data_IF_286128232749
#
_entry.id   IF_286128232749
#
_cell.length_a   1.000
_cell.length_b   1.000
_cell.length_c   1.000
_cell.angle_alpha   90.00
_cell.angle_beta   90.00
_cell.angle_gamma   90.00
#
_symmetry.space_group_name_H-M   'P 1'
#
loop_
_entity.id
_entity.type
_entity.pdbx_description
1 polymer ?
#
# COMPACT_ATOMS: atom_id res chain seq x y z
N UNK A 1 8.06 -5.19 16.39
CA UNK A 1 7.40 -4.85 15.57
C UNK A 1 7.83 -6.23 14.50
N UNK A 2 8.66 -6.94 14.02
CA UNK A 2 8.76 -7.83 13.32
C UNK A 2 7.89 -9.14 13.60
N UNK A 3 8.07 -9.59 15.06
CA UNK A 3 6.78 -10.92 15.60
C UNK A 3 5.67 -10.65 15.38
N UNK A 4 4.97 -9.53 15.26
CA UNK A 4 3.81 -9.20 15.13
C UNK A 4 2.97 -9.65 13.58
N UNK A 5 4.25 -9.57 12.62
CA UNK A 5 3.59 -9.85 10.87
C UNK A 5 4.10 -11.25 10.97
N UNK A 6 4.45 -12.13 11.86
CA UNK A 6 4.52 -13.78 11.51
C UNK A 6 3.48 -14.66 11.95
N UNK A 7 2.88 -13.55 13.20
CA UNK A 7 1.41 -14.46 13.86
C UNK A 7 0.30 -13.78 12.93
N UNK A 8 0.56 -12.43 12.75
CA UNK A 8 -0.64 -12.60 11.38
C UNK A 8 -0.38 -12.80 10.33
N UNK A 9 0.23 -13.73 9.71
CA UNK A 9 0.80 -14.62 8.29
C UNK A 9 0.29 -15.89 8.77
N UNK A 10 0.23 -16.36 9.75
CA UNK A 10 -0.13 -18.03 10.63
C UNK A 10 -1.82 -17.93 10.62
N UNK A 11 -2.11 -17.05 10.82
CA UNK A 11 -3.60 -16.83 11.23
C UNK A 11 -4.58 -16.48 9.36
N UNK A 12 -3.29 -15.85 8.29
CA UNK A 12 -3.68 -16.26 7.73
C UNK A 12 -3.92 -17.12 6.46
N UNK A 13 -3.22 -17.95 6.75
CA UNK A 13 -2.48 -19.34 6.17
C UNK A 13 -4.01 -20.37 6.84
N UNK A 14 -4.84 -19.88 7.57
CA UNK A 14 -5.51 -21.14 8.05
C UNK A 14 -7.16 -21.27 7.66
N UNK A 15 -6.90 -20.11 6.38
CA UNK A 15 -8.37 -19.08 5.83
C UNK A 15 -8.67 -18.97 4.48
N UNK A 16 -7.37 -20.18 3.77
CA UNK A 16 -6.97 -19.52 2.61
C UNK A 16 -7.37 -20.77 1.24
N UNK A 17 -7.94 -20.56 -0.08
CA UNK A 17 -8.40 -21.53 -0.44
C UNK A 17 -7.30 -22.08 -1.59
N UNK A 18 -6.87 -23.33 -1.64
CA UNK A 18 -5.78 -24.20 -2.09
C UNK A 18 -5.29 -23.48 -3.40
N UNK A 19 -5.33 -22.81 -3.83
CA UNK A 19 -4.87 -21.51 -5.23
C UNK A 19 -3.93 -20.69 -4.60
N UNK A 20 -4.44 -20.15 -3.78
CA UNK A 20 -3.59 -18.42 -2.58
C UNK A 20 -2.81 -19.59 -2.30
N UNK A 21 -2.64 -20.70 -1.75
CA UNK A 21 -1.48 -21.33 -0.65
C UNK A 21 -0.03 -21.25 -1.77
N UNK A 22 -0.20 -21.85 -3.26
CA UNK A 22 1.06 -21.73 -4.11
C UNK A 22 1.45 -20.59 -4.74
N UNK A 23 1.09 -19.51 -4.71
CA UNK A 23 1.48 -17.81 -5.52
C UNK A 23 2.17 -17.66 -3.99
N UNK A 24 1.44 -17.56 -2.48
CA UNK A 24 2.03 -17.36 -1.38
C UNK A 24 3.17 -18.05 -1.20
N UNK A 25 3.77 -19.07 -1.56
CA UNK A 25 4.75 -19.94 -1.52
C UNK A 25 5.91 -19.67 -2.02
N UNK A 26 5.30 -18.95 -3.00
CA UNK A 26 6.77 -18.67 -4.08
C UNK A 26 7.36 -17.03 -3.97
N UNK A 27 6.19 -16.02 -3.38
CA UNK A 27 6.82 -15.03 -2.27
C UNK A 27 7.21 -15.27 -1.29
N UNK A 28 7.15 -16.27 -0.32
CA UNK A 28 7.55 -16.42 0.84
C UNK A 28 8.94 -17.04 0.92
N UNK A 29 8.85 -18.16 0.16
CA UNK A 29 10.38 -18.67 -0.35
C UNK A 29 11.39 -17.81 -0.93
N UNK A 30 10.84 -17.01 -1.76
CA UNK A 30 11.89 -15.82 -1.72
C UNK A 30 12.51 -14.80 -0.75
N UNK A 31 11.61 -14.62 0.33
CA UNK A 31 12.36 -14.06 1.44
C UNK A 31 12.80 -15.31 2.67
N UNK A 32 12.33 -16.41 2.66
CA UNK A 32 13.24 -17.11 3.53
C UNK A 32 14.36 -17.78 2.91
N UNK A 33 14.08 -18.57 2.01
CA UNK A 33 15.89 -18.90 0.94
C UNK A 33 16.72 -18.52 0.60
N UNK A 34 16.48 -17.18 0.12
CA UNK A 34 17.74 -16.53 0.17
C UNK A 34 18.68 -15.72 1.50
N UNK A 35 17.82 -15.44 2.32
CA UNK A 35 19.00 -15.15 3.95
C UNK A 35 19.02 -13.90 3.58
N UNK A 36 18.45 -13.29 2.45
CA UNK A 36 19.24 -11.88 2.96
C UNK A 36 18.13 -10.49 3.55
N UNK A 37 17.79 -10.96 4.92
CA UNK A 37 17.19 -10.24 5.71
C UNK A 37 16.32 -9.02 5.31
N UNK A 38 16.40 -8.06 5.58
CA UNK A 38 16.07 -6.27 5.34
C UNK A 38 16.25 -6.27 3.79
N UNK A 39 16.86 -6.22 3.39
CA UNK A 39 17.42 -5.43 1.67
C UNK A 39 16.96 -6.79 0.87
N UNK A 40 16.50 -7.99 1.06
CA UNK A 40 15.71 -8.93 0.30
C UNK A 40 14.30 -8.66 0.46
N UNK A 41 13.72 -8.29 1.56
CA UNK A 41 12.13 -7.49 1.63
C UNK A 41 11.71 -6.60 0.92
N UNK A 42 12.88 -5.57 0.81
CA UNK A 42 12.85 -4.33 0.06
C UNK A 42 13.38 -4.80 -1.66
N UNK A 43 14.00 -5.86 -1.92
CA UNK A 43 13.73 -5.93 -3.46
C UNK A 43 12.74 -6.34 -4.03
N UNK A 44 12.18 -7.21 -3.30
CA UNK A 44 10.78 -8.37 -3.16
C UNK A 44 9.51 -7.01 -3.38
N UNK A 45 9.29 -6.07 -2.49
CA UNK A 45 8.57 -5.01 -2.69
C UNK A 45 8.48 -4.27 -4.16
N UNK A 46 9.69 -4.09 -4.47
CA UNK A 46 9.92 -3.43 -5.48
C UNK A 46 9.95 -3.84 -6.61
N UNK A 47 10.26 -5.62 -6.99
CA UNK A 47 10.04 -6.62 -7.97
C UNK A 47 8.47 -6.16 -7.96
N UNK A 48 7.75 -6.63 -6.92
CA UNK A 48 6.34 -6.91 -7.16
C UNK A 48 5.23 -5.64 -7.68
N UNK A 49 5.98 -4.12 -6.89
CA UNK A 49 5.61 -2.73 -7.66
C UNK A 49 5.66 -3.28 -9.05
N UNK A 50 6.58 -3.16 -9.63
CA UNK A 50 7.15 -3.17 -11.09
C UNK A 50 6.49 -3.88 -11.87
N UNK A 51 6.13 -4.94 -11.25
CA UNK A 51 5.29 -6.33 -11.78
C UNK A 51 3.54 -6.14 -12.31
N UNK A 52 2.86 -4.94 -10.39
CA UNK A 52 1.64 -4.69 -11.22
C UNK A 52 1.88 -3.84 -12.05
N UNK A 53 2.18 -2.52 -12.33
CA UNK A 53 2.23 -1.89 -12.81
C UNK A 53 2.71 -2.26 -14.37
N UNK A 54 3.35 -2.90 -15.01
CA UNK A 54 3.50 -4.04 -16.03
C UNK A 54 2.04 -4.25 -16.20
N UNK A 55 1.75 -4.87 -15.31
CA UNK A 55 0.62 -5.67 -15.81
C UNK A 55 -0.89 -4.55 -15.94
N UNK A 56 -0.56 -3.94 -15.35
CA UNK A 56 -1.30 -3.09 -15.95
C UNK A 56 -1.73 -2.10 -17.14
N UNK A 57 -0.22 -1.69 -17.45
CA UNK A 57 0.00 -1.02 -18.77
C UNK A 57 -0.64 -2.53 -20.02
N UNK A 58 -0.18 -3.46 -19.90
CA UNK A 58 -0.16 -4.70 -20.89
C UNK A 58 -1.82 -4.36 -21.09
N UNK A 59 -2.59 -4.59 -19.10
CA UNK A 59 -4.25 -4.62 -19.92
C UNK A 59 -4.47 -3.43 -20.60
N UNK A 60 -4.36 -2.49 -20.06
CA UNK A 60 -4.36 -1.05 -21.30
C UNK A 60 -4.56 -1.28 -22.91
N UNK A 61 -2.75 -1.70 -22.94
CA UNK A 61 -2.85 -2.06 -24.39
C UNK A 61 -3.49 -3.20 -25.39
N UNK A 62 -3.63 -4.46 -24.43
CA UNK A 62 -4.44 -4.98 -24.84
C UNK A 62 -5.73 -5.19 -25.27
N UNK A 63 -6.38 -3.93 -25.18
CA UNK A 63 -7.15 -3.55 -26.04
C UNK A 63 -8.94 -3.84 -25.55
N UNK A 64 -8.76 -4.76 -24.10
CA UNK A 64 -10.25 -5.31 -23.78
C UNK A 64 -11.28 -3.86 -23.32
N UNK A 65 -11.03 -2.86 -23.48
CA UNK A 65 -11.73 -1.70 -22.94
C UNK A 65 -11.59 -0.59 -24.36
N UNK A 66 -12.57 -1.22 -25.77
CA UNK A 66 -12.16 0.18 -27.56
C UNK A 66 -12.81 1.49 -26.33
N UNK A 67 -13.14 1.86 -25.76
CA UNK A 67 -13.50 3.41 -25.37
C UNK A 67 -12.16 4.24 -24.68
N UNK A 68 -11.96 3.25 -23.80
CA UNK A 68 -11.20 3.50 -22.44
C UNK A 68 -9.79 4.44 -23.21
N UNK A 69 -8.95 3.86 -24.29
CA UNK A 69 -7.35 4.62 -25.09
C UNK A 69 -8.08 5.12 -26.13
N UNK A 70 -8.34 6.37 -26.31
CA UNK A 70 -8.23 7.23 -27.47
C UNK A 70 -6.65 7.77 -27.66
N UNK A 71 -5.86 7.49 -27.42
CA UNK A 71 -4.79 8.14 -27.42
C UNK A 71 -4.15 9.34 -27.24
N UNK A 72 -2.75 9.94 -26.67
CA UNK A 72 -2.02 10.63 -26.27
C UNK A 72 -2.98 12.03 -27.25
N UNK A 73 -3.67 12.49 -26.67
CA UNK A 73 -4.19 13.87 -27.15
C UNK A 73 -4.29 15.20 -26.54
N UNK A 74 -4.13 15.81 -26.72
CA UNK A 74 -3.68 17.54 -26.00
C UNK A 74 -4.72 18.01 -24.98
N UNK A 75 -6.23 17.52 -25.36
CA UNK A 75 -7.75 17.78 -24.51
C UNK A 75 -6.84 16.99 -23.28
N UNK A 76 -6.62 15.99 -23.30
CA UNK A 76 -6.10 14.83 -22.24
C UNK A 76 -5.65 15.67 -21.21
N UNK A 77 -4.28 16.38 -21.55
CA UNK A 77 -3.41 16.76 -20.87
C UNK A 77 -4.20 18.11 -20.07
N UNK A 78 -4.93 18.70 -20.52
CA UNK A 78 -5.97 20.44 -19.62
C UNK A 78 -6.71 19.48 -18.67
N UNK A 79 -7.32 18.26 -19.32
CA UNK A 79 -8.38 17.62 -17.51
C UNK A 79 -6.80 16.74 -16.83
N UNK A 80 -5.96 16.40 -17.68
CA UNK A 80 -4.78 15.95 -16.38
C UNK A 80 -3.96 17.12 -15.71
N UNK A 81 -3.99 18.21 -15.78
CA UNK A 81 -3.25 19.55 -15.10
C UNK A 81 -4.50 19.52 -14.00
N UNK A 82 -5.47 19.70 -14.05
CA UNK A 82 -6.51 19.84 -13.39
C UNK A 82 -6.41 18.85 -12.09
N UNK A 83 -6.51 17.48 -12.43
CA UNK A 83 -6.36 16.05 -11.80
C UNK A 83 -4.48 16.55 -10.67
N UNK A 84 -3.80 16.76 -11.48
CA UNK A 84 -2.82 17.13 -11.00
C UNK A 84 -2.76 18.09 -9.73
N UNK A 85 -3.72 19.47 -9.87
CA UNK A 85 -3.72 20.53 -9.27
C UNK A 85 -4.47 19.83 -7.76
N UNK A 86 -5.57 18.93 -7.95
CA UNK A 86 -6.31 18.34 -6.80
C UNK A 86 -5.09 17.24 -6.36
N UNK A 87 -4.80 16.56 -7.20
CA UNK A 87 -3.62 15.94 -6.48
C UNK A 87 -2.78 16.03 -5.54
N UNK A 88 -1.81 17.35 -5.31
CA UNK A 88 -1.11 18.43 -5.09
C UNK A 88 -1.72 18.75 -3.98
N UNK A 89 -3.15 19.03 -3.64
CA UNK A 89 -3.87 19.64 -2.86
C UNK A 89 -4.55 17.95 -1.87
N UNK A 90 -4.67 17.21 -2.36
CA UNK A 90 -4.71 16.04 -1.69
C UNK A 90 -3.72 15.59 -1.03
N UNK A 91 -2.42 15.59 -1.38
CA UNK A 91 -1.10 14.53 -1.35
C UNK A 91 -0.73 15.64 -0.12
N UNK A 92 -0.97 17.13 0.10
CA UNK A 92 -0.47 18.29 1.12
C UNK A 92 -1.20 17.40 2.30
N UNK A 93 -2.40 17.28 2.36
CA UNK A 93 -3.29 16.94 3.40
C UNK A 93 -2.77 15.90 3.99
N UNK A 94 -2.83 14.71 3.39
CA UNK A 94 -1.79 13.55 4.17
C UNK A 94 -0.57 13.71 4.10
N UNK A 95 0.34 14.14 3.21
CA UNK A 95 1.45 14.80 4.14
C UNK A 95 1.20 15.30 5.41
N UNK A 96 0.54 16.04 5.62
CA UNK A 96 0.51 17.02 6.98
C UNK A 96 0.03 15.65 8.28
N UNK A 97 -1.03 15.06 7.89
CA UNK A 97 -1.28 14.01 8.75
C UNK A 97 -0.79 12.64 8.87
N UNK A 98 0.59 12.76 8.08
CA UNK A 98 1.45 11.81 8.24
C UNK A 98 3.03 12.11 8.73
N UNK A 99 2.59 13.65 9.12
CA UNK A 99 4.31 14.44 9.96
C UNK A 99 3.41 14.49 11.11
N UNK A 100 2.32 15.23 11.66
CA UNK A 100 1.53 14.67 12.65
C UNK A 100 1.67 13.82 13.47
N UNK A 101 1.15 12.48 12.63
CA UNK A 101 1.25 11.77 13.17
C UNK A 101 2.48 11.10 13.71
N UNK A 102 3.73 11.58 13.04
CA UNK A 102 5.16 11.17 13.26
C UNK A 102 5.32 12.15 14.57
N UNK A 103 5.06 13.19 14.59
CA UNK A 103 5.33 13.88 15.75
C UNK A 103 4.67 13.31 17.22
N UNK A 104 3.23 13.14 16.86
CA UNK A 104 2.96 12.50 18.26
C UNK A 104 3.41 11.18 18.30
N UNK A 105 3.82 10.31 17.87
CA UNK A 105 4.89 8.69 18.10
C UNK A 105 5.94 9.51 18.59
N UNK A 106 6.78 10.65 17.84
CA UNK A 106 7.71 11.09 18.71
C UNK A 106 7.98 11.76 20.40
N UNK A 107 6.84 12.42 20.14
CA UNK A 107 5.77 12.59 21.74
C UNK A 107 6.00 11.59 22.87
N UNK A 108 5.25 10.60 22.38
CA UNK A 108 4.92 9.27 23.09
C UNK A 108 6.20 8.60 23.34
N UNK A 109 7.49 8.87 22.85
CA UNK A 109 8.42 7.70 23.03
C UNK A 109 9.41 8.91 24.16
N UNK A 110 9.08 10.15 24.11
CA UNK A 110 9.68 10.87 25.27
C UNK A 110 8.84 10.23 26.92
N UNK A 111 7.41 10.15 26.79
CA UNK A 111 7.01 9.59 28.48
C UNK A 111 7.44 8.30 29.08
N UNK A 112 7.19 8.37 30.16
CA UNK A 112 7.80 8.13 31.28
C UNK A 112 7.58 6.33 30.74
N UNK A 113 6.32 6.01 30.51
CA UNK A 113 6.06 4.70 29.77
C UNK A 113 6.03 4.72 28.32
N UNK A 114 7.11 5.22 27.44
CA UNK A 114 6.88 5.19 26.08
C UNK A 114 6.70 3.56 25.11
N UNK A 115 7.14 2.70 26.03
CA UNK A 115 6.97 1.18 24.71
C UNK A 115 5.14 1.13 24.90
N UNK A 116 4.58 1.32 25.76
CA UNK A 116 2.84 0.74 26.27
C UNK A 116 1.97 2.42 25.34
N UNK A 117 2.51 3.63 25.29
CA UNK A 117 1.88 4.70 24.33
C UNK A 117 2.41 4.36 22.95
N UNK A 118 3.61 4.43 22.34
CA UNK A 118 4.00 4.12 21.15
C UNK A 118 2.94 2.78 20.61
N UNK A 119 2.69 1.39 21.44
CA UNK A 119 2.31 0.28 20.92
C UNK A 119 0.80 0.38 21.13
N UNK A 120 0.20 1.61 21.91
CA UNK A 120 -1.63 2.25 21.70
C UNK A 120 -1.57 2.99 20.34
N UNK A 121 -0.55 3.85 19.69
CA UNK A 121 -0.55 4.58 19.19
C UNK A 121 -0.35 3.64 17.87
N UNK A 122 0.33 2.63 17.18
CA UNK A 122 0.50 1.89 16.48
C UNK A 122 -0.39 1.17 15.92
N UNK A 123 -1.68 0.68 17.38
CA UNK A 123 -2.84 0.22 16.99
C UNK A 123 -3.95 1.26 16.52
N UNK A 124 -3.52 2.02 17.19
CA UNK A 124 -4.79 3.65 16.52
C UNK A 124 -4.87 3.80 15.32
N UNK A 125 -3.45 3.47 14.71
CA UNK A 125 -2.46 4.23 13.14
C UNK A 125 -3.41 3.00 12.19
N UNK A 126 -3.03 1.66 12.67
CA UNK A 126 -3.75 0.78 11.54
C UNK A 126 -4.57 0.46 11.10
N UNK A 127 -5.33 0.93 12.33
CA UNK A 127 -7.17 0.80 12.16
C UNK A 127 -7.73 1.93 11.10
N UNK A 128 -7.41 3.51 11.66
CA UNK A 128 -7.74 4.12 10.82
C UNK A 128 -7.09 4.44 9.41
N UNK A 129 -6.19 3.30 8.63
CA UNK A 129 -5.06 2.91 7.75
C UNK A 129 -6.49 2.03 6.95
N UNK A 130 -7.16 1.24 8.00
CA UNK A 130 -7.84 0.22 6.94
C UNK A 130 -9.37 0.89 6.75
N UNK A 131 -9.33 2.21 7.67
CA UNK A 131 -10.97 3.02 7.58
C UNK A 131 -10.53 3.94 5.86
N UNK A 132 -9.45 4.43 6.14
CA UNK A 132 -9.31 4.93 4.76
C UNK A 132 -9.15 4.52 3.62
N UNK A 133 -8.77 2.91 3.63
CA UNK A 133 -9.08 2.02 2.25
C UNK A 133 -9.96 1.21 2.10
N UNK A 134 -10.81 1.97 2.50
CA UNK A 134 -12.73 1.36 2.77
C UNK A 134 -13.07 2.58 1.87
N UNK A 135 -12.78 3.88 2.54
CA UNK A 135 -13.02 5.00 2.02
C UNK A 135 -13.28 5.31 0.63
N UNK A 136 -11.20 5.49 0.26
CA UNK A 136 -11.51 5.02 -0.93
C UNK A 136 -12.07 4.24 -2.14
N UNK A 137 -12.10 2.75 -1.66
CA UNK A 137 -12.54 1.62 -2.85
C UNK A 137 -14.10 2.34 -2.66
N UNK A 138 -14.99 2.96 -1.70
CA UNK A 138 -16.31 3.17 -2.18
C UNK A 138 -16.20 4.38 -2.95
N UNK A 139 -15.18 5.12 -2.64
CA UNK A 139 -14.81 6.65 -3.88
C UNK A 139 -14.38 6.10 -5.06
N UNK A 140 -13.90 4.93 -5.39
CA UNK A 140 -13.32 4.58 -6.66
C UNK A 140 -14.60 3.93 -7.40
N UNK A 141 -15.73 3.28 -7.00
CA UNK A 141 -16.92 2.95 -7.26
C UNK A 141 -18.36 3.92 -7.78
N UNK A 142 -17.83 5.11 -7.51
CA UNK A 142 -18.51 5.96 -7.78
C UNK A 142 -18.20 7.14 -9.43
N UNK A 143 -17.56 6.09 -9.73
CA UNK A 143 -17.15 7.00 -11.74
C UNK A 143 -17.37 5.83 -12.52
#
# INVERSE_FOLDING_TARGET
MLMQLGDVWRVGQLGQPRQARSTLFKWWLLVYKLGFGVPGAMCALSASSWFLVIGEFIYIFCGWCPYSWKGFTVAAFKDLVHVVKLSISSGVMVCLDLWYNAVLVLLAGYMANAEVAIYAFSICLNINAWEFMISLDFLGDAW
#
